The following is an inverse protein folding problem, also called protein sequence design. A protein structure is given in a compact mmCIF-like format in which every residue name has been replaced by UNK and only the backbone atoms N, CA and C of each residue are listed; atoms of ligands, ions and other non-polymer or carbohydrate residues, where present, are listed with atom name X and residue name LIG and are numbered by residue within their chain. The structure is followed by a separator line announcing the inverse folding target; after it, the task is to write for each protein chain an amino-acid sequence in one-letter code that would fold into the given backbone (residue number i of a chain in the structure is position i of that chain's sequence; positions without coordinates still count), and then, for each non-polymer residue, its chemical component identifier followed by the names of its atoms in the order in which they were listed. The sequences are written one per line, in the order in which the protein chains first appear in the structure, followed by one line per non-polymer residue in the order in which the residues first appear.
data_IF_151179657101
#
_entry.id   IF_151179657101
#
_cell.length_a   1.000
_cell.length_b   1.000
_cell.length_c   1.000
_cell.angle_alpha   90.00
_cell.angle_beta   90.00
_cell.angle_gamma   90.00
#
_symmetry.space_group_name_H-M   'P 1'
#
loop_
_entity.id
_entity.type
_entity.pdbx_description
1 polymer ?
#
# COMPACT_ATOMS: atom_id res chain seq x y z
N UNK A 1 23.79 -41.19 -5.36
CA UNK A 1 24.58 -39.98 -6.39
C UNK A 1 24.29 -39.08 -5.35
N UNK A 2 25.63 -38.08 -4.86
CA UNK A 2 25.84 -37.21 -4.00
C UNK A 2 26.12 -35.79 -5.54
N UNK A 3 25.84 -35.07 -4.87
CA UNK A 3 25.72 -33.56 -5.06
C UNK A 3 26.50 -32.33 -4.56
N UNK A 4 27.81 -32.43 -4.75
CA UNK A 4 28.55 -31.81 -3.94
C UNK A 4 28.52 -30.57 -4.70
N UNK A 5 28.12 -29.48 -3.47
CA UNK A 5 28.10 -27.57 -3.86
C UNK A 5 29.21 -27.10 -3.29
N UNK A 6 29.83 -27.08 -4.33
CA UNK A 6 31.19 -25.97 -4.92
C UNK A 6 31.27 -24.56 -3.31
N UNK A 7 32.34 -25.02 -2.70
CA UNK A 7 33.14 -23.80 -2.08
C UNK A 7 33.42 -22.68 -2.05
N UNK A 8 33.04 -21.18 -2.27
CA UNK A 8 33.93 -20.22 -3.49
C UNK A 8 34.41 -19.07 -2.01
N UNK A 9 35.77 -19.38 -1.51
CA UNK A 9 36.07 -18.22 -0.31
C UNK A 9 36.34 -16.78 -0.80
N UNK A 10 35.86 -16.39 -0.36
CA UNK A 10 35.86 -14.57 -0.27
C UNK A 10 37.40 -13.84 0.03
N UNK A 11 38.03 -13.56 -0.96
CA UNK A 11 39.20 -13.13 -0.73
C UNK A 11 39.03 -11.58 -1.35
N UNK A 12 38.92 -10.39 -0.31
CA UNK A 12 38.88 -9.29 -0.62
C UNK A 12 40.37 -8.63 -0.74
N UNK A 13 41.11 -8.12 -1.68
CA UNK A 13 42.56 -7.19 -1.58
C UNK A 13 42.27 -6.35 -2.27
N UNK A 14 41.59 -4.90 -1.65
CA UNK A 14 41.72 -3.54 -2.59
C UNK A 14 43.08 -2.67 -2.23
N UNK A 15 44.02 -2.95 -3.45
CA UNK A 15 45.00 -1.87 -3.71
C UNK A 15 44.26 -1.01 -4.61
N UNK A 16 44.79 0.08 -4.33
CA UNK A 16 44.14 1.77 -4.60
C UNK A 16 45.46 2.28 -5.38
N UNK A 17 45.76 2.17 -6.82
CA UNK A 17 46.74 3.00 -6.54
C UNK A 17 46.55 3.50 -8.22
N UNK A 18 46.24 4.61 -8.01
CA UNK A 18 45.70 5.73 -9.05
C UNK A 18 46.87 6.39 -10.08
N UNK A 19 46.07 6.50 -11.73
CA UNK A 19 46.89 6.93 -12.67
C UNK A 19 46.01 7.20 -14.04
N UNK A 20 45.03 8.53 -13.55
CA UNK A 20 44.97 9.78 -14.70
C UNK A 20 44.77 9.25 -16.13
N UNK A 21 43.58 9.88 -16.60
CA UNK A 21 43.08 10.26 -17.89
C UNK A 21 42.91 9.16 -19.27
N UNK A 22 41.81 9.57 -19.52
CA UNK A 22 41.14 9.70 -21.03
C UNK A 22 40.36 8.70 -21.63
N UNK A 23 39.36 8.54 -22.11
CA UNK A 23 38.34 8.63 -23.28
C UNK A 23 37.17 7.19 -23.21
N UNK A 24 36.37 8.20 -22.99
CA UNK A 24 34.50 7.09 -22.89
C UNK A 24 33.48 7.59 -22.13
N UNK A 25 32.28 7.48 -22.49
CA UNK A 25 31.27 7.76 -21.66
C UNK A 25 31.40 7.26 -20.01
N UNK A 26 31.53 7.96 -19.02
CA UNK A 26 31.44 7.32 -17.61
C UNK A 26 30.27 6.71 -17.33
N UNK A 27 30.00 5.48 -17.56
CA UNK A 27 28.86 4.71 -16.96
C UNK A 27 28.73 4.68 -15.76
N UNK A 28 28.61 5.67 -15.14
CA UNK A 28 28.53 5.65 -13.87
C UNK A 28 27.79 4.30 -12.78
N UNK A 29 28.68 3.00 -12.50
CA UNK A 29 28.24 1.34 -11.99
C UNK A 29 27.04 1.62 -10.83
N UNK A 30 26.54 0.55 -10.29
CA UNK A 30 25.30 0.73 -9.90
C UNK A 30 25.78 0.30 -8.37
N UNK A 31 25.50 1.35 -7.41
CA UNK A 31 25.88 1.67 -5.98
C UNK A 31 24.56 1.65 -5.37
N UNK A 32 24.76 0.62 -4.46
CA UNK A 32 23.55 0.48 -3.44
C UNK A 32 21.93 0.40 -3.64
N UNK A 33 22.22 -0.55 -3.66
CA UNK A 33 20.87 -1.60 -3.10
C UNK A 33 19.21 -0.72 -3.48
N UNK A 34 18.77 -0.49 -4.79
CA UNK A 34 17.62 0.14 -5.12
C UNK A 34 16.73 -1.15 -4.61
N UNK A 35 16.17 -1.27 -3.47
CA UNK A 35 15.27 -2.22 -2.96
C UNK A 35 14.00 -2.21 -3.95
N UNK A 36 13.40 -3.43 -4.26
CA UNK A 36 12.46 -3.12 -5.04
C UNK A 36 11.28 -1.70 -5.25
N UNK A 37 11.44 -0.81 -6.09
CA UNK A 37 10.76 0.06 -6.11
C UNK A 37 9.78 0.31 -5.97
N UNK A 38 8.96 0.50 -4.42
CA UNK A 38 8.21 0.94 -3.94
C UNK A 38 6.53 0.53 -5.15
N UNK A 39 5.71 0.02 -4.81
CA UNK A 39 4.55 -0.25 -5.53
C UNK A 39 4.12 1.90 -5.59
N UNK A 40 4.05 2.38 -6.80
CA UNK A 40 3.52 3.76 -6.48
C UNK A 40 2.58 3.80 -5.89
N UNK A 41 1.21 2.92 -6.09
CA UNK A 41 0.57 3.30 -4.95
C UNK A 41 0.33 3.15 -3.84
N UNK A 42 1.20 2.33 -3.39
CA UNK A 42 1.95 2.39 -1.50
C UNK A 42 2.55 3.59 -1.08
N UNK A 43 3.48 3.75 -1.86
CA UNK A 43 4.34 5.03 -1.66
C UNK A 43 3.48 6.25 -1.09
N UNK A 44 2.38 6.85 -2.38
CA UNK A 44 1.77 7.20 -2.51
C UNK A 44 0.62 7.31 -1.31
N UNK A 45 -0.09 6.31 -1.21
CA UNK A 45 -0.59 6.00 0.21
C UNK A 45 -0.10 6.33 1.79
N UNK A 46 1.75 5.96 1.82
CA UNK A 46 2.34 5.79 3.09
C UNK A 46 2.80 7.64 3.02
N UNK A 47 2.54 8.61 1.53
CA UNK A 47 2.67 10.04 1.92
C UNK A 47 1.50 10.49 2.57
N UNK A 48 0.19 10.08 2.09
CA UNK A 48 -0.96 10.54 2.75
C UNK A 48 -0.68 10.78 4.18
N UNK A 49 -0.60 9.60 5.01
CA UNK A 49 -0.34 8.81 6.01
C UNK A 49 0.23 9.39 6.83
N UNK A 50 1.53 9.69 6.85
CA UNK A 50 2.24 10.56 7.25
C UNK A 50 1.97 11.95 7.64
N UNK A 51 1.69 12.80 6.13
CA UNK A 51 1.26 13.59 6.53
C UNK A 51 -0.15 14.05 7.58
N UNK A 52 -0.98 13.06 7.39
CA UNK A 52 -1.94 12.96 8.78
C UNK A 52 -1.68 13.15 10.07
N UNK A 53 -0.41 12.09 10.17
CA UNK A 53 0.17 11.60 11.42
C UNK A 53 0.69 12.50 11.95
N UNK A 54 1.09 13.84 11.03
CA UNK A 54 2.37 14.52 11.75
C UNK A 54 1.45 15.67 11.98
N UNK A 55 0.46 16.02 11.38
CA UNK A 55 -0.49 16.93 11.45
C UNK A 55 -1.53 16.79 12.33
N UNK A 56 -2.12 15.80 12.42
CA UNK A 56 -3.14 15.54 13.36
C UNK A 56 -3.08 14.60 14.83
N UNK A 57 -1.86 14.23 14.44
CA UNK A 57 -1.60 13.61 16.01
C UNK A 57 -1.81 11.87 16.02
N UNK A 58 -2.29 11.53 14.68
CA UNK A 58 -2.98 10.00 14.54
C UNK A 58 -1.74 9.35 14.27
N UNK A 59 -1.69 7.81 14.52
CA UNK A 59 -1.24 6.60 14.12
C UNK A 59 -1.63 5.70 13.25
N UNK A 60 -1.82 6.31 12.05
CA UNK A 60 -2.37 5.68 10.82
C UNK A 60 -1.25 4.59 10.02
N UNK A 61 -1.82 3.45 10.03
CA UNK A 61 -0.75 2.35 9.25
C UNK A 61 -1.53 2.40 7.69
N UNK A 62 -0.20 1.80 6.66
CA UNK A 62 -0.96 1.58 5.43
C UNK A 62 -2.08 0.77 4.95
N UNK A 63 -2.31 0.36 6.17
CA UNK A 63 -3.87 -0.53 6.45
C UNK A 63 -4.67 0.40 6.36
N UNK A 64 -5.06 1.06 7.26
CA UNK A 64 -5.91 2.26 7.17
C UNK A 64 -5.97 3.24 5.97
N UNK A 65 -4.51 2.99 5.96
CA UNK A 65 -4.92 3.94 4.24
C UNK A 65 -5.73 3.46 3.17
N UNK A 66 -5.98 1.75 3.03
CA UNK A 66 -7.02 1.48 1.96
C UNK A 66 -8.66 1.85 2.45
N UNK A 67 -8.95 2.43 3.44
CA UNK A 67 -10.13 2.48 3.80
C UNK A 67 -10.38 4.04 2.99
N UNK A 68 -9.36 4.82 3.22
CA UNK A 68 -9.49 6.39 2.29
C UNK A 68 -9.50 6.49 0.78
N UNK A 69 -8.51 5.10 0.51
CA UNK A 69 -8.67 4.87 -1.46
C UNK A 69 -10.18 4.33 -1.37
N UNK A 70 -11.10 3.24 -0.56
CA UNK A 70 -12.34 3.26 -0.88
C UNK A 70 -12.91 4.32 -1.09
N UNK A 71 -13.13 5.06 -0.07
CA UNK A 71 -13.89 6.15 -0.44
C UNK A 71 -13.73 7.68 -1.37
N UNK A 72 -12.21 7.34 -1.70
CA UNK A 72 -11.63 8.06 -2.89
C UNK A 72 -12.80 7.04 -4.55
N UNK A 73 -12.68 6.14 -4.29
CA UNK A 73 -13.52 5.36 -5.27
C UNK A 73 -14.59 5.57 -5.08
N UNK A 74 -15.55 5.58 -4.38
CA UNK A 74 -17.11 6.16 -4.06
C UNK A 74 -17.36 7.69 -4.68
N UNK A 75 -16.29 8.38 -4.32
CA UNK A 75 -16.30 9.82 -4.95
C UNK A 75 -16.23 9.69 -6.08
N UNK A 76 -15.26 8.99 -6.64
CA UNK A 76 -14.93 9.34 -8.44
C UNK A 76 -15.90 8.68 -9.05
N UNK A 77 -16.78 7.45 -8.57
CA UNK A 77 -17.71 6.80 -9.07
C UNK A 77 -19.09 7.63 -8.87
N UNK A 78 -19.43 8.87 -8.36
CA UNK A 78 -20.40 9.89 -8.32
C UNK A 78 -20.42 10.22 -9.60
N UNK A 79 -21.45 10.56 -10.21
CA UNK A 79 -21.63 11.14 -11.25
C UNK A 79 -22.03 12.91 -11.12
N UNK A 80 -22.37 13.23 -10.45
CA UNK A 80 -22.59 14.22 -9.71
C UNK A 80 -21.25 15.10 -9.02
N UNK A 81 -21.09 14.48 -8.69
CA UNK A 81 -19.25 14.71 -8.29
C UNK A 81 -18.46 15.01 -9.82
N UNK A 82 -18.61 13.77 -10.40
CA UNK A 82 -18.03 14.15 -11.94
C UNK A 82 -18.41 15.45 -12.66
N UNK A 83 -19.99 15.45 -12.85
CA UNK A 83 -20.06 16.68 -13.51
C UNK A 83 -19.71 17.62 -13.32
N UNK A 84 -19.87 18.21 -11.58
CA UNK A 84 -19.64 18.99 -10.79
C UNK A 84 -17.87 19.56 -11.30
N UNK A 85 -17.15 18.53 -11.09
CA UNK A 85 -15.73 18.91 -11.97
C UNK A 85 -15.43 19.03 -12.76
N UNK A 86 -16.35 18.80 -13.82
CA UNK A 86 -16.02 19.51 -15.48
C UNK A 86 -16.33 20.95 -15.18
N UNK A 87 -17.48 20.59 -14.77
CA UNK A 87 -18.34 22.30 -14.89
C UNK A 87 -17.87 23.13 -14.37
N UNK A 88 -17.17 23.42 -13.11
CA UNK A 88 -17.08 23.98 -12.58
C UNK A 88 -15.30 24.90 -11.90
N UNK A 89 -15.60 25.78 -11.20
CA UNK A 89 -13.58 25.73 -10.67
C UNK A 89 -13.83 24.99 -9.59
N UNK A 90 -12.47 24.65 -9.20
CA UNK A 90 -11.83 24.21 -7.77
C UNK A 90 -13.46 24.50 -7.14
N UNK A 91 -13.37 25.76 -6.72
CA UNK A 91 -13.91 26.42 -5.07
C UNK A 91 -15.78 26.10 -5.19
N UNK A 92 -16.35 26.01 -6.56
CA UNK A 92 -17.50 25.87 -6.42
C UNK A 92 -17.74 24.42 -6.78
N UNK A 93 -16.69 23.70 -6.89
CA UNK A 93 -16.56 21.90 -6.66
C UNK A 93 -16.85 21.75 -5.24
N UNK A 94 -15.88 22.47 -4.35
CA UNK A 94 -15.35 22.34 -3.29
C UNK A 94 -17.50 22.26 -2.23
N UNK A 95 -18.09 23.33 -2.30
CA UNK A 95 -19.39 23.27 -2.63
C UNK A 95 -19.88 21.77 -1.94
N UNK A 96 -20.49 21.33 -3.36
CA UNK A 96 -21.12 20.07 -4.09
C UNK A 96 -20.00 18.85 -2.96
N UNK A 97 -18.67 19.11 -3.20
CA UNK A 97 -18.16 18.12 -2.54
C UNK A 97 -18.28 17.42 -1.26
N UNK A 98 -18.14 18.66 -0.20
CA UNK A 98 -18.45 19.31 0.76
C UNK A 98 -19.71 17.75 1.37
N UNK A 99 -21.20 18.61 0.72
CA UNK A 99 -21.96 17.42 1.11
C UNK A 99 -21.77 16.01 0.97
N UNK A 100 -21.02 15.67 -0.26
CA UNK A 100 -21.10 13.98 -0.67
C UNK A 100 -19.64 13.41 0.42
N UNK A 101 -18.81 14.32 0.49
CA UNK A 101 -17.67 13.31 1.75
C UNK A 101 -18.68 13.22 2.47
N UNK A 102 -19.18 13.96 3.47
CA UNK A 102 -19.79 13.44 4.57
C UNK A 102 -20.76 12.00 4.36
N UNK A 103 -21.51 12.26 3.04
CA UNK A 103 -22.75 10.95 3.28
C UNK A 103 -21.97 10.14 2.46
N UNK A 104 -20.86 10.12 2.20
CA UNK A 104 -20.08 8.93 1.72
C UNK A 104 -19.22 8.58 2.65
N UNK A 105 -18.32 9.08 3.86
CA UNK A 105 -17.88 8.80 5.03
C UNK A 105 -19.64 8.08 6.28
N UNK A 106 -19.96 8.78 6.24
CA UNK A 106 -21.47 7.81 7.05
C UNK A 106 -22.06 6.96 6.52
N UNK A 107 -21.99 7.11 4.93
CA UNK A 107 -22.58 5.60 4.54
C UNK A 107 -21.89 4.14 4.71
N UNK A 108 -20.14 4.68 4.62
CA UNK A 108 -19.65 3.21 4.68
C UNK A 108 -19.39 2.91 5.83
N UNK A 109 -19.75 4.04 7.36
CA UNK A 109 -19.66 3.72 8.55
C UNK A 109 -20.75 2.76 8.86
N UNK A 110 -22.18 3.03 8.20
CA UNK A 110 -23.31 2.27 8.20
C UNK A 110 -23.51 0.51 7.86
N UNK A 111 -22.46 0.64 6.04
CA UNK A 111 -22.55 -0.58 5.79
C UNK A 111 -21.36 -1.76 6.58
N UNK A 112 -20.61 -0.92 6.97
CA UNK A 112 -19.76 -1.62 8.12
C UNK A 112 -20.33 -2.22 9.54
N UNK A 113 -21.37 -1.33 9.81
CA UNK A 113 -22.28 -1.80 11.23
C UNK A 113 -22.64 -3.01 10.33
N UNK A 114 -23.35 -3.01 9.48
CA UNK A 114 -24.20 -3.90 8.76
C UNK A 114 -23.57 -5.28 8.93
N UNK A 115 -21.93 -5.17 8.29
CA UNK A 115 -21.30 -6.53 8.01
C UNK A 115 -20.69 -6.50 9.48
N UNK A 116 -20.57 -5.73 10.72
CA UNK A 116 -20.32 -6.74 11.92
C UNK A 116 -21.66 -7.51 12.63
N UNK A 117 -22.41 -6.21 12.25
CA UNK A 117 -23.97 -7.23 12.80
C UNK A 117 -24.56 -8.60 12.15
N UNK A 118 -24.01 -8.81 11.21
CA UNK A 118 -23.49 -10.15 9.87
C UNK A 118 -23.33 -11.13 10.76
N UNK A 119 -21.90 -10.77 10.63
CA UNK A 119 -20.88 -11.13 12.10
C UNK A 119 -21.23 -12.32 12.81
N UNK A 120 -22.10 -11.24 13.74
CA UNK A 120 -22.42 -11.49 15.38
C UNK A 120 -24.11 -12.52 14.68
N UNK A 121 -25.08 -11.83 13.94
CA UNK A 121 -25.79 -12.86 14.18
C UNK A 121 -26.06 -13.68 13.22
N UNK A 122 -25.30 -14.00 11.73
CA UNK A 122 -25.42 -15.23 11.12
C UNK A 122 -24.27 -15.96 11.28
N UNK A 123 -24.72 -17.13 12.18
CA UNK A 123 -23.76 -18.07 12.35
C UNK A 123 -22.81 -18.70 10.72
N UNK A 124 -23.65 -19.05 10.26
CA UNK A 124 -23.27 -19.30 8.80
C UNK A 124 -22.44 -18.64 8.35
N UNK A 125 -22.55 -17.15 8.16
CA UNK A 125 -21.14 -16.44 7.86
C UNK A 125 -20.28 -16.61 8.52
N UNK A 126 -20.55 -16.29 9.48
CA UNK A 126 -19.13 -16.05 10.88
C UNK A 126 -18.14 -17.38 10.32
N UNK A 127 -19.15 -18.39 10.28
CA UNK A 127 -17.63 -19.92 10.10
C UNK A 127 -16.83 -19.70 8.66
N UNK A 128 -17.88 -19.67 7.95
CA UNK A 128 -17.41 -19.30 6.33
C UNK A 128 -16.03 -18.33 6.29
N UNK A 129 -16.46 -17.26 6.99
CA UNK A 129 -15.30 -16.59 6.74
C UNK A 129 -13.98 -16.72 8.26
N UNK A 130 -14.36 -17.87 9.46
CA UNK A 130 -12.96 -18.22 9.79
C UNK A 130 -12.77 -19.16 9.29
N UNK A 131 -12.96 -20.12 8.65
CA UNK A 131 -12.91 -21.36 7.76
C UNK A 131 -11.17 -20.68 6.76
N UNK A 132 -12.40 -19.66 6.32
CA UNK A 132 -11.28 -19.11 4.69
C UNK A 132 -9.80 -18.13 5.79
N UNK A 133 -10.38 -17.59 6.33
CA UNK A 133 -9.10 -17.07 6.56
C UNK A 133 -8.59 -17.16 7.42
N UNK A 134 -8.70 -18.66 8.40
CA UNK A 134 -7.83 -19.30 9.32
C UNK A 134 -7.22 -20.65 8.21
N UNK A 135 -7.66 -20.74 7.23
CA UNK A 135 -6.64 -21.74 6.32
C UNK A 135 -5.58 -20.99 5.66
N UNK A 136 -5.74 -19.51 5.41
CA UNK A 136 -4.88 -18.68 4.59
C UNK A 136 -4.08 -18.11 5.41
N UNK A 137 -4.28 -17.56 6.81
CA UNK A 137 -3.38 -17.47 8.07
C UNK A 137 -2.30 -19.12 8.51
N UNK A 138 -3.20 -19.91 8.09
CA UNK A 138 -2.55 -20.89 8.71
C UNK A 138 -1.56 -21.50 7.91
N UNK A 139 -1.82 -21.32 6.65
CA UNK A 139 -0.84 -21.81 5.34
C UNK A 139 0.34 -20.76 5.48
N UNK A 140 -0.01 -19.24 6.10
CA UNK A 140 1.01 -18.23 6.07
C UNK A 140 2.16 -18.42 7.19
N UNK A 141 1.35 -19.06 7.81
CA UNK A 141 2.44 -19.08 9.34
C UNK A 141 2.95 -20.80 9.25
N UNK A 142 2.83 -21.58 8.63
CA UNK A 142 3.23 -23.02 8.63
C UNK A 142 4.10 -23.06 7.28
N UNK A 143 4.24 -21.89 6.16
CA UNK A 143 5.12 -21.99 5.06
C UNK A 143 6.70 -21.80 6.00
N UNK A 144 7.49 -22.91 5.66
CA UNK A 144 8.59 -22.99 6.16
C UNK A 144 9.62 -21.32 5.36
N UNK A 145 10.28 -20.66 6.83
CA UNK A 145 10.67 -19.52 6.31
C UNK A 145 11.59 -20.32 5.17
N UNK A 146 11.57 -19.57 4.27
CA UNK A 146 12.45 -19.42 2.65
C UNK A 146 13.93 -19.90 3.11
N UNK A 147 14.40 -20.83 2.18
CA UNK A 147 16.44 -20.92 2.71
C UNK A 147 17.04 -19.61 2.35
#
# INVERSE_FOLDING_TARGET
MELTHLRIEARGTVDAASADNATGPLDAFPGEGAGPAGDPQTERLSAIVGRLNEKYGFQLSITDALLFEQFKGDWSSDPELVAAAKANTFENFMIVFATKFMNVVLGRMDTNAEIFKALLDNQGFAEDLKHTYGRDLYQQLHAPEGP
#
